data_IF_937619317633
#
_entry.id   IF_937619317633
#
_cell.length_a   1.000
_cell.length_b   1.000
_cell.length_c   1.000
_cell.angle_alpha   90.00
_cell.angle_beta   90.00
_cell.angle_gamma   90.00
#
_symmetry.space_group_name_H-M   'P 1'
#
loop_
_entity.id
_entity.type
_entity.pdbx_description
1 polymer ?
#
# COMPACT_ATOMS: atom_id res chain seq x y z
N UNK A 1 -30.13 -38.91 20.28
CA UNK A 1 -31.46 -39.04 21.89
C UNK A 1 -32.17 -37.43 22.04
N UNK A 2 -32.53 -36.68 21.26
CA UNK A 2 -32.88 -35.71 21.58
C UNK A 2 -31.71 -34.57 22.47
N UNK A 3 -30.56 -34.84 22.35
CA UNK A 3 -29.21 -33.86 22.79
C UNK A 3 -29.02 -32.87 21.66
N UNK A 4 -28.91 -31.87 21.98
CA UNK A 4 -27.63 -31.21 20.26
C UNK A 4 -26.48 -31.22 20.92
N UNK A 5 -25.67 -31.67 19.77
CA UNK A 5 -24.27 -32.15 19.58
C UNK A 5 -23.38 -31.47 18.77
N UNK A 6 -23.88 -29.93 18.55
CA UNK A 6 -23.25 -28.81 17.45
C UNK A 6 -22.12 -28.30 18.56
N UNK A 7 -20.80 -28.51 17.55
CA UNK A 7 -20.04 -27.85 18.04
C UNK A 7 -19.02 -29.04 19.03
N UNK A 8 -19.82 -29.92 19.39
CA UNK A 8 -19.09 -31.06 20.25
C UNK A 8 -18.04 -31.61 19.88
N UNK A 9 -17.52 -32.35 20.92
CA UNK A 9 -16.21 -33.16 20.39
C UNK A 9 -16.27 -34.21 20.23
N UNK A 10 -15.79 -34.81 18.99
CA UNK A 10 -15.80 -36.22 18.59
C UNK A 10 -15.66 -37.29 20.06
N UNK A 11 -14.74 -37.28 20.65
CA UNK A 11 -14.93 -37.99 21.86
C UNK A 11 -16.27 -37.64 22.72
N UNK A 12 -16.77 -36.77 22.90
CA UNK A 12 -18.56 -36.60 23.89
C UNK A 12 -19.32 -37.00 22.82
N UNK A 13 -19.31 -36.97 21.64
CA UNK A 13 -20.29 -37.64 20.77
C UNK A 13 -20.67 -38.75 21.01
N UNK A 14 -19.09 -39.85 20.30
CA UNK A 14 -18.92 -41.43 20.83
C UNK A 14 -19.17 -41.82 22.23
N UNK A 15 -19.26 -40.93 23.45
CA UNK A 15 -19.49 -41.50 24.53
C UNK A 15 -21.33 -41.25 25.32
N UNK A 16 -21.71 -40.36 24.38
CA UNK A 16 -23.47 -39.98 23.96
C UNK A 16 -23.88 -41.46 23.58
N UNK A 17 -23.11 -41.80 22.33
CA UNK A 17 -23.62 -43.08 21.22
C UNK A 17 -23.63 -43.77 22.52
N UNK A 18 -22.17 -44.30 23.19
CA UNK A 18 -22.30 -45.56 24.16
C UNK A 18 -23.49 -46.04 25.22
N UNK A 19 -23.60 -44.17 26.08
CA UNK A 19 -24.74 -44.30 26.74
C UNK A 19 -26.00 -44.59 26.12
N UNK A 20 -26.11 -44.54 25.25
CA UNK A 20 -27.65 -45.51 24.57
C UNK A 20 -27.75 -46.48 24.87
N UNK A 21 -28.09 -47.11 25.21
CA UNK A 21 -27.90 -48.78 25.15
C UNK A 21 -28.81 -49.27 23.85
N UNK A 22 -29.57 -48.87 23.90
CA UNK A 22 -30.50 -50.01 22.84
C UNK A 22 -30.79 -49.34 21.31
N UNK A 23 -30.91 -48.32 21.43
CA UNK A 23 -31.57 -47.25 19.91
C UNK A 23 -30.92 -45.69 20.31
N UNK A 24 -31.06 -45.52 18.83
CA UNK A 24 -29.81 -43.69 18.40
C UNK A 24 -30.87 -43.43 17.95
N UNK A 25 -31.72 -42.51 18.19
CA UNK A 25 -32.31 -41.63 17.12
C UNK A 25 -31.56 -40.56 16.89
N UNK A 26 -31.57 -40.49 15.37
CA UNK A 26 -30.19 -38.88 14.76
C UNK A 26 -31.33 -38.17 13.93
N UNK A 27 -31.10 -36.90 14.11
CA UNK A 27 -31.55 -35.93 13.36
C UNK A 27 -30.31 -35.79 11.81
N UNK A 28 -31.31 -36.04 10.98
CA UNK A 28 -30.10 -35.79 9.32
C UNK A 28 -30.18 -34.17 8.90
N UNK A 29 -29.00 -33.67 9.17
CA UNK A 29 -29.32 -32.35 8.34
C UNK A 29 -28.91 -32.31 6.97
N UNK A 30 -29.31 -32.09 5.91
CA UNK A 30 -29.06 -31.84 4.50
C UNK A 30 -28.28 -30.76 4.43
N UNK A 31 -26.86 -30.35 4.24
CA UNK A 31 -26.63 -29.63 3.57
C UNK A 31 -25.80 -29.70 2.46
N UNK A 32 -25.69 -28.05 1.71
CA UNK A 32 -25.78 -28.15 0.02
C UNK A 32 -24.46 -28.98 0.22
N UNK A 33 -24.80 -28.94 -1.38
CA UNK A 33 -23.44 -29.95 -1.50
C UNK A 33 -21.77 -29.77 -1.07
N UNK A 34 -21.68 -28.48 -1.31
CA UNK A 34 -20.42 -27.71 -1.41
C UNK A 34 -19.79 -28.02 -0.02
N UNK A 35 -20.80 -27.81 0.86
CA UNK A 35 -20.63 -27.98 2.67
C UNK A 35 -20.40 -29.59 3.55
N UNK A 36 -20.92 -30.18 2.35
CA UNK A 36 -20.99 -32.10 2.56
C UNK A 36 -19.69 -32.41 1.85
N UNK A 37 -18.70 -32.14 1.16
CA UNK A 37 -17.10 -32.17 0.75
C UNK A 37 -16.78 -31.76 1.59
N UNK A 38 -17.03 -30.40 2.76
CA UNK A 38 -15.90 -29.86 3.57
C UNK A 38 -15.77 -30.92 5.08
N UNK A 39 -16.98 -32.26 4.97
CA UNK A 39 -16.94 -32.92 6.55
C UNK A 39 -16.08 -34.44 6.06
N UNK A 40 -15.72 -35.11 4.87
CA UNK A 40 -15.32 -36.20 4.70
C UNK A 40 -13.47 -35.65 4.94
N UNK A 41 -12.98 -36.58 6.06
CA UNK A 41 -11.95 -36.42 6.04
C UNK A 41 -10.61 -37.13 4.94
N UNK A 42 -10.80 -36.51 4.14
CA UNK A 42 -9.30 -36.56 2.75
C UNK A 42 -8.04 -36.80 3.62
N UNK A 43 -7.28 -37.86 3.84
CA UNK A 43 -6.22 -37.66 4.51
C UNK A 43 -4.75 -38.00 3.33
N UNK A 44 -4.88 -36.78 2.93
CA UNK A 44 -3.66 -36.41 1.76
C UNK A 44 -3.36 -34.68 2.37
N UNK A 45 -1.97 -35.38 3.21
CA UNK A 45 -1.35 -34.45 3.75
C UNK A 45 -0.34 -33.50 2.44
N UNK A 46 -1.45 -32.36 2.07
CA UNK A 46 -0.81 -30.89 1.30
C UNK A 46 -0.95 -30.24 1.42
N UNK A 47 -1.09 -28.73 2.22
CA UNK A 47 -1.66 -27.53 2.26
C UNK A 47 -2.60 -26.84 1.05
N UNK A 48 -3.99 -27.17 1.00
CA UNK A 48 -4.34 -26.84 0.24
C UNK A 48 -5.31 -25.53 0.62
N UNK A 49 -4.58 -24.32 0.28
CA UNK A 49 -5.04 -22.87 0.56
C UNK A 49 -6.76 -23.15 -0.04
N UNK A 50 -7.29 -23.24 0.94
CA UNK A 50 -8.64 -22.74 0.47
C UNK A 50 -9.02 -21.29 0.44
N UNK A 51 -8.89 -21.15 -1.05
CA UNK A 51 -9.26 -19.30 -1.22
C UNK A 51 -11.01 -18.56 -1.42
N UNK A 52 -11.36 -17.91 -0.36
CA UNK A 52 -11.97 -17.41 -0.80
C UNK A 52 -12.53 -16.51 -2.09
N UNK A 53 -13.52 -17.46 -2.72
CA UNK A 53 -13.97 -16.63 -3.79
C UNK A 53 -15.29 -15.51 -3.87
N UNK A 54 -15.90 -15.75 -2.35
CA UNK A 54 -16.74 -14.70 -2.48
C UNK A 54 -16.30 -13.42 -2.33
N UNK A 55 -15.24 -12.77 -1.94
CA UNK A 55 -14.73 -11.95 -1.78
C UNK A 55 -14.33 -10.86 -2.78
N UNK A 56 -15.14 -10.03 -3.39
CA UNK A 56 -15.18 -9.37 -4.34
C UNK A 56 -14.22 -7.82 -4.49
N UNK A 57 -13.54 -7.53 -4.75
CA UNK A 57 -12.99 -5.95 -4.78
C UNK A 57 -13.33 -5.47 -6.02
N UNK A 58 -13.83 -4.49 -6.35
CA UNK A 58 -13.84 -3.77 -7.83
C UNK A 58 -12.35 -3.51 -8.01
N UNK A 59 -11.59 -4.33 -8.94
CA UNK A 59 -10.26 -4.18 -9.31
C UNK A 59 -10.76 -3.99 -10.77
N UNK A 60 -10.83 -2.27 -11.50
CA UNK A 60 -11.38 -2.13 -12.31
C UNK A 60 -9.56 -2.16 -13.53
N UNK A 61 -9.24 -3.06 -14.01
CA UNK A 61 -8.73 -4.00 -14.93
C UNK A 61 -9.60 -3.54 -16.38
N UNK A 62 -9.07 -2.62 -17.20
CA UNK A 62 -9.82 -2.30 -18.92
C UNK A 62 -8.33 -2.20 -19.80
N UNK A 63 -8.44 -2.57 -21.15
CA UNK A 63 -7.57 -2.51 -21.98
C UNK A 63 -7.88 -1.48 -23.02
N UNK A 64 -7.97 -0.31 -22.58
CA UNK A 64 -8.78 0.26 -24.26
C UNK A 64 -8.16 0.41 -25.27
N UNK A 65 -6.42 0.79 -25.35
CA UNK A 65 -5.93 1.06 -26.33
C UNK A 65 -5.13 -0.04 -26.33
N UNK A 66 -4.54 -0.07 -27.97
CA UNK A 66 -3.55 -1.38 -28.49
C UNK A 66 -2.92 -0.36 -29.33
N UNK A 67 -1.29 -0.99 -29.71
CA UNK A 67 -0.38 0.15 -30.30
C UNK A 67 0.69 -1.32 -31.60
N UNK A 68 0.45 -0.77 -32.83
CA UNK A 68 0.93 -1.54 -33.59
C UNK A 68 2.62 -1.35 -32.93
N UNK A 69 3.75 -2.03 -33.10
CA UNK A 69 4.75 -2.02 -32.48
C UNK A 69 6.00 -2.77 -33.22
N UNK A 70 7.03 -2.42 -34.25
CA UNK A 70 8.04 -3.33 -35.01
C UNK A 70 9.27 -3.33 -34.10
N UNK A 71 9.75 -4.28 -33.92
CA UNK A 71 10.81 -4.85 -33.16
C UNK A 71 11.25 -5.43 -33.72
N UNK A 72 12.77 -5.84 -34.01
CA UNK A 72 13.37 -6.70 -34.63
C UNK A 72 13.18 -7.53 -36.19
N UNK A 73 12.09 -5.98 -36.61
CA UNK A 73 11.44 -6.58 -37.96
C UNK A 73 10.50 -7.43 -38.22
N UNK A 74 9.74 -7.44 -37.04
CA UNK A 74 8.78 -8.17 -36.75
C UNK A 74 7.47 -7.06 -35.95
N UNK A 75 6.59 -7.28 -36.69
CA UNK A 75 5.24 -6.29 -36.99
C UNK A 75 4.34 -6.88 -35.76
N UNK A 76 4.27 -6.50 -34.48
CA UNK A 76 2.77 -7.51 -33.36
C UNK A 76 1.85 -6.24 -33.07
N UNK A 77 0.75 -6.41 -32.26
CA UNK A 77 -0.23 -5.64 -31.90
C UNK A 77 -0.22 -5.80 -30.20
N UNK A 78 0.54 -4.57 -29.55
CA UNK A 78 0.22 -4.83 -28.05
C UNK A 78 -1.15 -3.94 -27.33
N UNK A 79 -1.07 -4.62 -26.35
CA UNK A 79 -2.50 -4.21 -25.69
C UNK A 79 -2.01 -4.04 -24.32
N UNK A 80 -2.57 -2.31 -24.28
CA UNK A 80 -1.88 -1.50 -22.84
C UNK A 80 -3.29 -1.83 -21.88
N UNK A 81 -2.77 -2.49 -21.19
CA UNK A 81 -3.68 -2.85 -19.56
C UNK A 81 -3.60 -1.72 -18.80
N UNK A 82 -4.94 -1.18 -18.17
CA UNK A 82 -5.36 -0.07 -17.51
C UNK A 82 -6.06 -0.78 -16.42
N UNK A 83 -5.72 -0.18 -15.18
CA UNK A 83 -6.46 -0.26 -13.77
C UNK A 83 -6.83 1.16 -13.26
N UNK A 84 -8.17 1.62 -13.18
CA UNK A 84 -8.89 2.36 -12.82
C UNK A 84 -8.82 3.90 -13.92
N UNK A 85 -8.13 3.54 -14.59
CA UNK A 85 -7.90 4.71 -16.16
C UNK A 85 -6.38 5.20 -15.86
N UNK A 86 -5.14 4.24 -15.58
CA UNK A 86 -3.99 4.26 -15.25
C UNK A 86 -3.39 2.89 -15.84
N UNK A 87 -2.13 3.50 -17.07
CA UNK A 87 -1.48 2.30 -18.13
C UNK A 87 -0.75 1.46 -16.90
N UNK A 88 -0.68 0.47 -16.29
CA UNK A 88 -0.17 -0.61 -15.93
C UNK A 88 1.49 -1.57 -16.69
N UNK A 89 1.03 -2.14 -17.91
CA UNK A 89 1.63 -2.50 -18.64
C UNK A 89 1.34 -2.89 -20.29
N UNK A 90 2.28 -3.12 -21.21
CA UNK A 90 1.69 -3.41 -22.59
C UNK A 90 2.01 -4.91 -22.76
N UNK A 91 0.77 -5.93 -23.47
CA UNK A 91 1.25 -7.35 -23.26
C UNK A 91 0.78 -7.42 -24.95
N UNK A 92 1.50 -8.36 -25.52
CA UNK A 92 1.17 -8.97 -26.13
C UNK A 92 -0.22 -10.13 -26.34
N UNK A 93 -1.19 -10.69 -27.08
CA UNK A 93 -1.89 -11.60 -26.94
C UNK A 93 -1.46 -13.00 -26.48
N UNK A 94 -0.40 -13.54 -26.51
CA UNK A 94 0.21 -14.63 -26.33
C UNK A 94 0.58 -14.69 -24.79
N UNK A 95 1.16 -13.38 -23.96
CA UNK A 95 1.04 -13.33 -22.74
C UNK A 95 -0.32 -13.36 -21.95
N UNK A 96 -1.06 -12.83 -22.68
CA UNK A 96 -2.66 -12.79 -22.23
C UNK A 96 -2.71 -14.29 -21.58
N UNK A 97 -2.89 -15.30 -22.99
CA UNK A 97 -3.23 -16.59 -23.25
C UNK A 97 -2.12 -17.68 -21.94
N UNK A 98 -1.21 -17.01 -21.88
CA UNK A 98 -0.17 -17.91 -20.64
C UNK A 98 -1.18 -17.18 -19.57
N UNK A 99 -0.95 -16.41 -19.37
CA UNK A 99 -1.72 -15.78 -17.94
C UNK A 99 -2.82 -16.43 -17.53
N UNK A 100 -3.91 -16.74 -18.56
CA UNK A 100 -4.78 -17.48 -18.49
C UNK A 100 -4.47 -18.78 -18.05
N UNK A 101 -3.57 -20.03 -18.79
CA UNK A 101 -3.64 -20.86 -18.72
C UNK A 101 -3.37 -21.06 -16.92
N UNK A 102 -2.26 -20.28 -16.40
CA UNK A 102 -1.58 -19.65 -15.39
C UNK A 102 -2.53 -20.24 -14.29
N UNK A 103 -4.12 -19.29 -14.58
CA UNK A 103 -4.83 -19.10 -13.62
C UNK A 103 -5.31 -20.41 -13.47
N UNK A 104 -5.64 -21.02 -14.38
CA UNK A 104 -6.54 -21.91 -14.53
C UNK A 104 -5.90 -23.18 -13.56
N UNK A 105 -4.61 -23.30 -13.34
CA UNK A 105 -3.54 -24.16 -12.98
C UNK A 105 -3.74 -24.29 -11.71
N UNK A 106 -3.22 -22.57 -11.04
CA UNK A 106 -3.55 -22.38 -9.85
C UNK A 106 -4.54 -22.09 -8.96
N UNK A 107 -5.54 -22.24 -9.81
CA UNK A 107 -6.92 -22.17 -9.54
C UNK A 107 -7.93 -22.94 -9.62
N UNK A 108 -7.47 -24.45 -9.33
CA UNK A 108 -8.09 -26.04 -10.32
C UNK A 108 -9.71 -25.56 -9.55
N UNK A 109 -9.64 -25.25 -8.43
CA UNK A 109 -11.50 -25.49 -7.86
C UNK A 109 -11.97 -24.16 -8.47
N UNK A 110 -11.98 -23.18 -9.17
CA UNK A 110 -12.95 -21.86 -9.75
C UNK A 110 -13.31 -22.92 -10.67
N UNK A 111 -13.83 -22.50 -10.81
CA UNK A 111 -15.13 -22.57 -12.29
C UNK A 111 -15.14 -21.46 -13.09
N UNK A 112 -14.09 -21.11 -13.63
CA UNK A 112 -13.96 -20.23 -14.66
C UNK A 112 -15.35 -20.55 -16.07
N UNK A 113 -15.68 -19.10 -16.36
CA UNK A 113 -16.60 -19.64 -17.07
C UNK A 113 -16.19 -20.60 -18.63
N UNK A 114 -17.23 -21.51 -19.09
CA UNK A 114 -17.13 -22.26 -20.44
C UNK A 114 -17.03 -20.83 -21.57
N UNK A 115 -16.03 -21.27 -22.70
CA UNK A 115 -16.31 -21.10 -23.47
C UNK A 115 -17.23 -21.36 -24.32
N UNK A 116 -18.27 -20.47 -24.96
CA UNK A 116 -19.47 -20.85 -25.86
C UNK A 116 -18.66 -21.34 -27.31
N UNK A 117 -19.46 -22.36 -27.77
CA UNK A 117 -19.21 -22.10 -29.44
C UNK A 117 -19.58 -21.84 -30.37
N UNK A 118 -18.74 -21.37 -31.30
CA UNK A 118 -18.99 -21.09 -32.51
C UNK A 118 -18.92 -19.14 -32.47
N UNK A 119 -17.92 -18.79 -32.64
CA UNK A 119 -17.65 -17.84 -33.66
C UNK A 119 -16.34 -16.78 -33.34
N UNK A 120 -16.18 -16.84 -32.41
CA UNK A 120 -14.53 -16.94 -31.51
C UNK A 120 -14.02 -17.38 -30.30
N UNK A 121 -12.89 -18.42 -30.54
CA UNK A 121 -11.84 -18.78 -29.99
C UNK A 121 -10.88 -18.11 -29.01
N UNK A 122 -11.13 -16.70 -29.72
CA UNK A 122 -10.60 -15.18 -29.12
C UNK A 122 -11.31 -14.74 -27.88
N UNK A 123 -12.71 -15.12 -27.66
CA UNK A 123 -13.44 -14.24 -26.65
C UNK A 123 -13.13 -14.45 -25.43
N UNK A 124 -12.76 -15.51 -24.84
CA UNK A 124 -12.08 -16.34 -23.46
C UNK A 124 -11.77 -14.78 -22.84
N UNK A 125 -10.99 -14.39 -23.66
CA UNK A 125 -10.35 -12.93 -22.74
C UNK A 125 -11.54 -11.90 -22.28
N UNK A 126 -12.57 -11.72 -22.33
CA UNK A 126 -13.40 -11.13 -22.46
C UNK A 126 -14.48 -11.39 -21.75
N UNK A 127 -14.83 -11.95 -21.07
CA UNK A 127 -15.96 -11.23 -19.49
C UNK A 127 -15.36 -9.36 -19.70
N UNK A 128 -14.32 -8.68 -20.16
CA UNK A 128 -14.42 -7.26 -20.42
C UNK A 128 -15.24 -7.21 -21.67
N UNK A 129 -15.98 -7.30 -22.28
CA UNK A 129 -16.61 -6.12 -23.26
C UNK A 129 -15.87 -5.30 -23.81
N UNK A 130 -15.51 -5.13 -24.39
CA UNK A 130 -14.44 -3.94 -25.14
C UNK A 130 -15.28 -4.12 -26.62
N UNK A 131 -16.45 -2.98 -26.34
CA UNK A 131 -17.24 -2.53 -27.78
C UNK A 131 -16.00 -1.76 -28.09
N UNK A 132 -15.36 -1.97 -29.04
CA UNK A 132 -14.57 -0.51 -30.11
C UNK A 132 -16.27 -0.74 -30.90
N UNK A 133 -17.10 -0.22 -30.53
CA UNK A 133 -17.98 0.29 -31.60
C UNK A 133 -18.12 2.06 -30.56
N UNK A 134 -18.39 2.81 -31.43
CA UNK A 134 -18.96 4.18 -31.21
C UNK A 134 -20.10 4.20 -30.78
N UNK A 135 -20.14 5.43 -29.96
CA UNK A 135 -21.19 5.54 -29.08
C UNK A 135 -21.31 5.65 -27.91
N UNK A 136 -21.05 6.48 -26.56
CA UNK A 136 -20.76 6.54 -24.77
C UNK A 136 -21.53 5.16 -24.72
N UNK A 137 -21.40 4.56 -23.94
CA UNK A 137 -22.88 3.63 -22.99
C UNK A 137 -21.73 3.23 -21.71
N UNK A 138 -21.90 3.73 -20.39
CA UNK A 138 -21.24 2.89 -19.18
C UNK A 138 -21.11 1.38 -18.99
N UNK A 139 -19.60 0.95 -18.86
CA UNK A 139 -19.71 -0.53 -19.09
C UNK A 139 -19.52 -0.93 -17.35
N UNK A 140 -20.20 -1.75 -17.41
CA UNK A 140 -20.32 -2.88 -15.63
C UNK A 140 -19.66 -4.09 -16.16
N UNK A 141 -18.33 -4.70 -15.91
CA UNK A 141 -17.88 -5.76 -15.92
C UNK A 141 -18.65 -6.91 -14.66
N UNK A 142 -18.83 -7.95 -15.21
CA UNK A 142 -18.52 -9.01 -14.46
C UNK A 142 -17.34 -9.43 -14.27
N UNK A 143 -16.04 -9.22 -13.87
CA UNK A 143 -14.65 -9.33 -13.48
C UNK A 143 -14.18 -10.40 -12.83
N UNK A 144 -13.83 -11.56 -13.38
CA UNK A 144 -12.72 -12.59 -12.79
C UNK A 144 -11.98 -11.64 -12.24
N UNK A 145 -11.39 -10.55 -12.43
CA UNK A 145 -10.33 -9.92 -11.47
C UNK A 145 -10.45 -9.15 -10.73
N UNK A 146 -11.99 -9.00 -10.79
CA UNK A 146 -12.67 -8.79 -9.04
C UNK A 146 -12.97 -9.18 -8.44
N UNK A 147 -12.36 -10.75 -8.19
CA UNK A 147 -12.09 -11.80 -7.09
C UNK A 147 -10.77 -11.40 -6.02
N UNK A 148 -10.58 -10.84 -5.30
CA UNK A 148 -9.41 -10.52 -4.50
C UNK A 148 -8.51 -11.52 -4.94
N UNK A 149 -8.76 -12.37 -4.47
CA UNK A 149 -7.41 -13.89 -4.52
C UNK A 149 -6.65 -13.83 -5.77
N UNK A 150 -7.78 -13.09 -7.09
CA UNK A 150 -7.01 -13.63 -8.74
C UNK A 150 -6.55 -12.38 -8.44
N UNK A 151 -6.79 -11.13 -8.11
CA UNK A 151 -6.11 -9.83 -8.04
C UNK A 151 -5.11 -9.68 -7.41
N UNK A 152 -4.91 -10.47 -6.25
CA UNK A 152 -4.06 -10.23 -5.24
C UNK A 152 -2.81 -12.09 -5.40
N UNK A 153 -2.82 -12.44 -6.48
CA UNK A 153 -2.30 -13.71 -6.61
C UNK A 153 -1.11 -13.27 -7.75
N UNK A 154 0.03 -13.96 -7.03
CA UNK A 154 1.32 -13.93 -7.58
C UNK A 154 1.06 -14.07 -9.26
N UNK A 155 0.62 -14.65 -9.80
CA UNK A 155 0.07 -15.08 -11.08
C UNK A 155 -0.12 -13.75 -11.77
N UNK A 156 -1.21 -12.86 -11.43
CA UNK A 156 -1.70 -11.73 -11.62
C UNK A 156 -0.64 -10.60 -11.61
N UNK A 157 0.39 -10.57 -10.94
CA UNK A 157 1.85 -9.59 -10.60
C UNK A 157 2.44 -10.09 -11.47
N UNK A 158 3.13 -11.40 -11.65
CA UNK A 158 3.53 -11.49 -12.20
C UNK A 158 3.10 -11.06 -14.15
N UNK A 159 2.09 -11.39 -14.45
CA UNK A 159 1.89 -10.59 -15.64
C UNK A 159 1.47 -9.02 -15.99
N UNK A 160 0.68 -9.00 -14.72
CA UNK A 160 1.17 -6.99 -14.94
C UNK A 160 2.89 -6.36 -14.88
N UNK A 161 3.86 -7.22 -14.25
CA UNK A 161 4.79 -7.20 -14.05
C UNK A 161 5.26 -7.01 -15.86
N UNK A 162 5.88 -6.33 -15.98
CA UNK A 162 6.95 -6.38 -17.49
C UNK A 162 7.76 -7.50 -17.36
N UNK A 163 7.18 -8.39 -18.37
CA UNK A 163 8.67 -9.74 -18.72
C UNK A 163 9.69 -8.94 -18.65
N UNK A 164 11.05 -9.74 -18.71
CA UNK A 164 12.55 -8.89 -18.77
C UNK A 164 12.96 -8.88 -20.40
N UNK A 165 11.96 -8.91 -21.33
CA UNK A 165 12.23 -9.44 -22.76
C UNK A 165 12.31 -7.67 -23.53
N UNK A 166 11.48 -6.99 -22.71
CA UNK A 166 11.26 -5.64 -23.40
C UNK A 166 12.07 -4.14 -22.55
N UNK A 167 13.48 -4.93 -22.68
CA UNK A 167 14.56 -3.82 -21.92
C UNK A 167 15.06 -2.72 -22.69
N UNK A 168 14.43 -1.93 -23.33
CA UNK A 168 14.59 -0.69 -23.83
C UNK A 168 13.73 0.28 -22.62
N UNK A 169 14.83 0.54 -21.46
CA UNK A 169 13.61 1.72 -20.50
C UNK A 169 13.38 2.91 -21.38
N UNK A 170 13.16 3.11 -22.69
CA UNK A 170 12.52 4.01 -23.33
C UNK A 170 11.41 4.59 -23.59
N UNK A 171 10.67 3.10 -23.04
CA UNK A 171 9.12 3.74 -23.23
C UNK A 171 8.69 4.29 -22.73
N UNK A 172 8.09 5.65 -22.75
CA UNK A 172 7.49 6.68 -21.45
C UNK A 172 6.12 5.74 -20.90
N UNK A 173 5.83 6.62 -19.97
CA UNK A 173 4.71 5.75 -19.51
C UNK A 173 4.30 7.06 -18.07
N UNK A 174 2.85 7.14 -17.87
CA UNK A 174 1.97 8.13 -17.53
C UNK A 174 2.41 7.85 -15.50
N UNK A 175 2.82 8.87 -14.85
CA UNK A 175 2.59 8.43 -13.71
C UNK A 175 1.67 9.45 -13.37
N UNK A 176 0.86 8.95 -12.08
CA UNK A 176 0.17 10.19 -11.25
C UNK A 176 0.62 10.07 -9.85
N UNK A 177 0.74 11.41 -9.38
CA UNK A 177 1.12 11.93 -8.26
C UNK A 177 0.46 12.90 -7.45
N UNK A 178 -0.04 12.46 -6.42
CA UNK A 178 -0.75 13.24 -4.92
C UNK A 178 -0.03 14.11 -4.96
N UNK A 179 -0.67 15.53 -4.55
CA UNK A 179 0.04 16.69 -4.25
C UNK A 179 -0.66 16.83 -3.24
N UNK A 180 0.08 17.58 -1.97
CA UNK A 180 -0.37 17.62 -0.49
C UNK A 180 -1.77 18.43 -0.60
N UNK A 181 -2.23 19.03 -1.47
CA UNK A 181 -4.14 19.82 -2.02
C UNK A 181 -5.12 18.79 -2.10
N UNK A 182 -4.65 17.82 -2.17
CA UNK A 182 -5.25 16.59 -2.61
C UNK A 182 -5.83 16.60 -4.23
N UNK A 183 -5.17 17.53 -4.67
CA UNK A 183 -5.22 17.28 -6.18
C UNK A 183 -3.86 16.18 -6.85
N UNK A 184 -4.01 16.07 -7.71
CA UNK A 184 -3.04 14.94 -8.12
C UNK A 184 -2.48 14.67 -10.00
N UNK A 185 -1.20 15.39 -9.63
CA UNK A 185 -0.58 15.78 -11.15
C UNK A 185 -0.72 14.29 -12.11
N UNK A 186 -0.48 14.49 -13.80
CA UNK A 186 0.17 13.20 -14.41
C UNK A 186 1.35 13.77 -14.77
N UNK A 187 2.21 13.04 -14.40
CA UNK A 187 4.31 13.31 -15.25
C UNK A 187 4.11 11.99 -16.19
N UNK A 188 4.46 12.69 -17.60
CA UNK A 188 5.06 11.56 -18.57
C UNK A 188 6.90 11.63 -18.40
N UNK A 189 7.37 10.00 -17.85
CA UNK A 189 8.45 10.00 -17.98
C UNK A 189 9.17 8.11 -18.16
N UNK A 190 10.37 8.50 -18.22
CA UNK A 190 10.50 7.26 -18.98
C UNK A 190 10.52 5.88 -17.56
N UNK A 191 10.01 4.78 -18.06
CA UNK A 191 9.91 3.19 -17.17
C UNK A 191 10.85 3.55 -16.52
N UNK A 192 12.22 3.18 -16.59
CA UNK A 192 13.48 4.04 -15.43
C UNK A 192 13.94 4.81 -15.48
N UNK A 193 12.95 5.76 -15.34
CA UNK A 193 13.60 7.48 -14.36
C UNK A 193 13.69 7.36 -13.05
N UNK A 194 14.34 7.91 -12.62
CA UNK A 194 14.80 7.30 -11.15
C UNK A 194 13.70 8.35 -10.47
N UNK A 195 13.59 8.40 -9.28
CA UNK A 195 12.93 8.63 -8.25
C UNK A 195 13.22 10.92 -8.37
N UNK A 196 14.68 11.19 -8.45
CA UNK A 196 14.84 12.42 -8.84
C UNK A 196 14.77 12.95 -9.96
N UNK A 197 14.45 11.90 -11.58
CA UNK A 197 14.23 12.89 -12.80
C UNK A 197 12.31 12.40 -12.50
N UNK A 198 11.83 12.08 -12.06
CA UNK A 198 10.41 11.67 -11.66
C UNK A 198 9.96 13.06 -10.88
N UNK A 199 10.74 13.61 -9.40
CA UNK A 199 10.05 14.66 -8.92
C UNK A 199 10.99 15.51 -9.55
N UNK A 200 11.39 15.83 -10.30
CA UNK A 200 11.94 16.91 -10.83
C UNK A 200 10.85 17.11 -12.33
N UNK A 201 10.49 16.68 -12.67
CA UNK A 201 9.45 16.26 -13.49
C UNK A 201 7.97 16.74 -13.13
N UNK A 202 7.81 16.70 -12.00
CA UNK A 202 6.57 17.11 -11.06
C UNK A 202 6.43 18.24 -10.49
N UNK A 203 8.12 18.13 -10.64
CA UNK A 203 8.51 20.08 -10.07
C UNK A 203 7.89 21.11 -10.73
N UNK A 204 8.52 20.67 -12.51
CA UNK A 204 8.46 21.54 -13.34
C UNK A 204 6.75 22.02 -13.39
N UNK A 205 6.19 20.72 -13.20
CA UNK A 205 5.18 20.80 -14.14
C UNK A 205 4.07 21.72 -12.99
N UNK A 206 4.30 21.44 -11.64
CA UNK A 206 3.43 22.43 -10.54
C UNK A 206 3.89 23.61 -10.48
N UNK A 207 5.06 24.04 -11.24
CA UNK A 207 5.74 25.18 -11.15
C UNK A 207 6.55 25.62 -9.79
N UNK A 208 6.75 24.52 -9.34
CA UNK A 208 7.63 24.54 -7.71
C UNK A 208 9.11 25.22 -8.43
N UNK A 209 9.33 25.96 -7.89
CA UNK A 209 11.06 26.52 -8.11
C UNK A 209 12.36 25.98 -7.35
N UNK A 210 13.15 25.87 -7.51
CA UNK A 210 14.35 25.58 -7.36
C UNK A 210 14.64 25.69 -6.12
N UNK A 211 14.34 26.54 -4.82
CA UNK A 211 14.32 26.98 -3.54
C UNK A 211 13.31 25.90 -3.22
N UNK A 212 12.03 26.07 -3.33
CA UNK A 212 11.07 25.31 -2.43
C UNK A 212 11.36 23.88 -2.89
N UNK A 213 11.80 23.43 -3.80
CA UNK A 213 11.84 22.38 -4.80
C UNK A 213 13.12 21.17 -3.74
N UNK A 214 13.65 21.81 -2.75
CA UNK A 214 14.17 21.66 -1.77
C UNK A 214 14.00 21.25 -0.50
N UNK A 215 12.57 21.03 0.09
CA UNK A 215 11.43 20.85 1.25
C UNK A 215 10.43 20.12 1.27
N UNK A 216 10.80 19.35 -0.43
CA UNK A 216 9.46 18.38 -0.47
C UNK A 216 10.42 17.29 -1.24
N UNK A 217 9.85 15.97 -0.88
CA UNK A 217 10.39 15.05 -1.35
C UNK A 217 9.39 14.05 -2.06
N UNK A 218 9.49 13.01 -2.67
CA UNK A 218 8.65 12.17 -3.56
C UNK A 218 8.51 10.90 -2.60
N UNK A 219 7.16 10.56 -2.32
CA UNK A 219 7.23 9.08 -1.23
C UNK A 219 6.17 8.25 -1.84
N UNK A 220 6.24 7.09 -0.98
CA UNK A 220 5.48 6.08 -1.41
C UNK A 220 4.42 5.42 -0.30
N UNK A 221 3.10 5.89 -0.81
CA UNK A 221 1.69 5.19 0.17
C UNK A 221 2.04 4.30 0.25
N UNK A 222 2.38 3.12 1.78
CA UNK A 222 2.28 1.66 2.09
C UNK A 222 1.14 1.96 3.01
N UNK A 223 -0.23 0.69 2.76
CA UNK A 223 -0.77 0.51 3.39
C UNK A 223 -2.33 1.62 3.68
N UNK A 224 -2.53 2.36 2.93
CA UNK A 224 -2.91 3.53 2.84
C UNK A 224 -2.83 4.58 3.53
N UNK A 225 -1.97 4.30 4.85
CA UNK A 225 -1.91 5.43 5.99
C UNK A 225 0.00 5.79 6.13
N UNK A 226 0.68 5.08 6.12
CA UNK A 226 2.39 5.37 6.02
C UNK A 226 2.53 5.99 5.04
N UNK A 227 3.65 6.42 4.87
CA UNK A 227 4.24 7.14 3.58
C UNK A 227 5.83 7.19 3.66
N UNK A 228 6.61 6.07 2.96
CA UNK A 228 7.81 6.12 3.01
C UNK A 228 8.39 7.51 2.26
N UNK A 229 9.55 7.57 2.29
CA UNK A 229 10.29 8.43 1.37
C UNK A 229 11.04 7.53 0.77
N UNK A 230 11.21 7.99 -0.70
CA UNK A 230 11.73 7.52 -1.98
C UNK A 230 12.87 7.98 -1.73
N UNK A 231 13.82 6.99 -2.01
CA UNK A 231 15.66 7.14 -2.51
C UNK A 231 15.73 7.62 -4.13
N UNK A 232 16.67 8.35 -3.95
CA UNK A 232 17.06 9.29 -5.46
C UNK A 232 17.53 7.78 -6.31
N UNK A 233 17.68 6.85 -6.09
CA UNK A 233 18.27 5.82 -7.20
C UNK A 233 17.03 4.66 -7.23
N UNK A 234 15.74 4.69 -6.56
CA UNK A 234 14.78 4.04 -7.00
C UNK A 234 14.18 4.29 -7.92
N UNK A 235 13.11 2.87 -8.29
CA UNK A 235 12.46 3.50 -9.94
C UNK A 235 10.93 3.73 -9.45
N UNK A 236 10.30 5.28 -9.34
CA UNK A 236 8.86 4.89 -9.03
C UNK A 236 8.05 4.42 -9.55
N UNK A 237 8.03 4.13 -11.19
CA UNK A 237 7.52 2.99 -12.03
C UNK A 237 7.49 1.73 -11.82
N UNK A 238 8.26 1.01 -10.99
CA UNK A 238 8.18 0.04 -10.39
C UNK A 238 7.44 -0.04 -9.23
N UNK A 239 7.59 0.55 -8.32
CA UNK A 239 6.68 0.83 -7.29
C UNK A 239 4.78 1.07 -7.45
N UNK A 240 4.98 1.85 -8.71
CA UNK A 240 3.66 2.03 -9.16
C UNK A 240 3.05 0.93 -9.80
N UNK A 241 3.41 0.31 -10.33
CA UNK A 241 3.13 -1.23 -10.51
C UNK A 241 2.97 -2.36 -8.95
N UNK A 242 3.85 -1.98 -8.68
CA UNK A 242 3.82 -3.59 -7.47
C UNK A 242 2.94 -2.77 -6.79
N UNK A 243 2.28 -1.55 -6.39
CA UNK A 243 1.38 -1.41 -5.71
C UNK A 243 0.25 -0.85 -5.96
N UNK A 244 -0.36 -1.21 -7.42
CA UNK A 244 -1.83 -1.36 -7.79
C UNK A 244 -2.98 -1.28 -7.31
N UNK A 245 -2.73 -2.35 -6.26
CA UNK A 245 -4.14 -3.04 -5.30
C UNK A 245 -4.41 -1.95 -4.20
N UNK A 246 -3.04 -1.53 -3.46
CA UNK A 246 -3.27 -1.22 -1.93
C UNK A 246 -3.28 0.35 -2.09
N UNK A 247 -3.87 1.10 -3.40
CA UNK A 247 -4.03 2.50 -4.02
C UNK A 247 -4.91 3.38 -3.59
N UNK A 248 -5.71 3.63 -2.70
CA UNK A 248 -7.17 4.30 -2.34
C UNK A 248 -6.34 6.00 -2.40
N UNK A 249 -6.56 7.15 -3.20
CA UNK A 249 -7.39 6.87 -4.08
C UNK A 249 -7.00 7.65 -5.53
N UNK A 250 -6.09 6.95 -6.10
CA UNK A 250 -5.36 7.46 -7.68
C UNK A 250 -3.78 7.02 -7.25
N UNK A 251 -3.27 6.90 -6.46
CA UNK A 251 -1.72 6.46 -6.56
C UNK A 251 -1.25 6.33 -5.23
N UNK A 252 0.19 5.87 -5.63
CA UNK A 252 0.77 5.30 -4.69
C UNK A 252 2.03 6.44 -4.44
N UNK A 253 2.13 7.18 -5.28
CA UNK A 253 2.88 7.96 -5.24
C UNK A 253 2.33 9.47 -4.44
N UNK A 254 3.32 10.66 -3.37
CA UNK A 254 2.46 11.78 -2.94
C UNK A 254 3.77 12.41 -3.10
N UNK A 255 4.04 13.57 -3.01
CA UNK A 255 4.77 14.73 -2.65
C UNK A 255 4.07 15.25 -1.56
N UNK A 256 5.30 15.02 -0.25
CA UNK A 256 5.24 16.03 1.30
C UNK A 256 6.28 16.53 1.66
N UNK A 257 5.89 17.31 2.45
CA UNK A 257 7.10 18.57 2.85
C UNK A 257 8.26 17.37 3.05
N UNK A 258 9.25 17.93 2.59
CA UNK A 258 10.82 17.37 4.15
C UNK A 258 11.45 18.37 4.12
N UNK A 259 10.92 18.73 5.51
CA UNK A 259 11.84 20.39 6.13
C UNK A 259 11.25 19.74 7.56
N UNK A 260 12.12 19.99 8.42
CA UNK A 260 12.11 19.35 9.98
C UNK A 260 12.43 21.11 11.00
N UNK A 261 12.77 22.16 10.21
CA UNK A 261 13.23 23.19 11.28
C UNK A 261 12.17 24.40 10.37
N UNK A 262 11.88 24.77 12.10
CA UNK A 262 10.54 25.80 11.75
C UNK A 262 11.30 27.02 11.32
N UNK A 263 12.14 27.73 11.66
CA UNK A 263 12.95 28.77 10.86
C UNK A 263 12.96 28.98 9.66
N UNK A 264 13.51 27.41 8.41
CA UNK A 264 13.67 27.36 7.35
C UNK A 264 12.01 28.07 6.94
N UNK A 265 11.42 26.98 7.54
CA UNK A 265 9.55 27.08 7.33
C UNK A 265 9.16 28.40 7.28
N UNK A 266 9.66 29.41 7.59
CA UNK A 266 9.02 30.67 8.01
C UNK A 266 9.38 31.25 6.97
N UNK A 267 10.96 31.26 6.63
CA UNK A 267 11.66 31.96 5.41
C UNK A 267 10.50 31.36 3.83
N UNK A 268 9.83 30.43 4.01
CA UNK A 268 9.04 30.45 2.78
C UNK A 268 7.23 30.74 2.98
N UNK A 269 7.40 31.74 4.07
CA UNK A 269 5.81 32.27 4.39
C UNK A 269 5.07 33.02 2.90
N UNK A 270 6.29 33.65 2.50
CA UNK A 270 6.20 34.85 0.59
C UNK A 270 6.14 34.44 -0.06
N UNK A 271 6.34 32.02 -0.30
CA UNK A 271 5.98 31.07 -1.47
C UNK A 271 4.59 30.52 -1.49
N UNK A 272 3.50 31.14 -2.18
CA UNK A 272 2.12 30.91 -2.03
C UNK A 272 1.64 29.75 -1.87
N UNK A 273 2.55 28.74 -2.85
CA UNK A 273 2.53 27.51 -3.73
C UNK A 273 3.19 26.42 -2.37
N UNK A 274 4.56 26.84 -1.44
CA UNK A 274 4.63 26.12 -0.55
C UNK A 274 3.90 26.26 0.76
N UNK A 275 3.24 27.76 1.12
CA UNK A 275 2.31 27.49 2.18
C UNK A 275 1.25 26.78 2.08
N UNK A 276 0.35 27.18 0.46
CA UNK A 276 -0.60 26.32 0.42
C UNK A 276 -0.22 25.01 0.54
N UNK A 277 0.91 24.33 0.06
CA UNK A 277 1.24 23.04 -0.15
C UNK A 277 1.45 22.67 2.03
N UNK A 278 2.16 23.36 2.33
CA UNK A 278 2.11 23.04 4.10
C UNK A 278 0.98 23.47 4.88
N UNK A 279 -0.01 24.30 4.67
CA UNK A 279 -1.21 24.26 4.77
C UNK A 279 -1.88 23.09 5.01
N UNK A 280 -1.91 22.54 3.85
CA UNK A 280 -2.76 21.46 3.40
C UNK A 280 -2.53 19.81 3.82
N UNK A 281 -1.45 20.04 4.11
CA UNK A 281 -0.38 18.82 4.40
C UNK A 281 -0.93 18.75 6.10
N UNK A 282 -0.95 19.91 6.51
CA UNK A 282 -0.67 19.86 8.14
C UNK A 282 -2.21 19.74 8.67
N UNK A 283 -3.51 20.52 7.71
CA UNK A 283 -4.80 19.87 7.92
C UNK A 283 -5.19 18.02 7.99
N UNK A 284 -4.53 17.49 7.08
CA UNK A 284 -4.61 16.30 6.80
C UNK A 284 -3.88 15.64 7.94
N UNK A 285 -2.76 16.00 8.43
CA UNK A 285 -1.90 15.50 9.63
C UNK A 285 -2.79 15.69 10.28
N UNK A 286 -3.54 16.76 10.73
CA UNK A 286 -4.44 16.95 12.13
C UNK A 286 -5.56 16.06 12.16
N UNK A 287 -6.44 15.86 10.67
CA UNK A 287 -7.63 14.94 10.80
C UNK A 287 -7.31 13.50 10.86
N UNK A 288 -6.20 13.18 10.80
CA UNK A 288 -5.54 11.83 11.06
C UNK A 288 -5.23 11.88 12.35
N UNK A 289 -4.98 12.95 13.38
CA UNK A 289 -4.36 12.51 14.89
C UNK A 289 -3.39 12.56 14.88
N UNK A 290 -2.12 12.72 13.62
CA UNK A 290 -0.69 13.14 14.03
C UNK A 290 -0.36 13.93 14.86
N UNK A 291 -1.35 15.15 14.43
CA UNK A 291 -0.93 16.73 15.35
C UNK A 291 -1.78 16.78 16.29
N UNK A 292 -1.36 16.68 17.88
CA UNK A 292 -2.33 17.16 18.82
C UNK A 292 -2.73 18.14 18.59
N UNK A 293 -4.49 18.67 18.13
CA UNK A 293 -4.96 20.25 18.39
C UNK A 293 -5.83 20.35 19.18
N UNK A 294 -6.22 19.51 20.06
CA UNK A 294 -7.52 19.22 20.27
C UNK A 294 -8.05 20.59 21.11
N UNK A 295 -7.17 21.14 21.89
CA UNK A 295 -7.29 22.69 23.28
C UNK A 295 -7.35 23.54 21.71
N UNK A 296 -7.00 23.68 20.18
CA UNK A 296 -7.20 24.87 19.60
C UNK A 296 -8.05 24.68 18.18
N UNK A 297 -8.76 23.29 18.26
CA UNK A 297 -9.65 22.65 17.47
C UNK A 297 -10.32 24.45 16.92
N UNK A 298 -11.60 24.58 17.90
CA UNK A 298 -12.24 26.03 17.44
C UNK A 298 -11.43 27.16 16.74
N UNK A 299 -10.25 27.49 17.31
CA UNK A 299 -9.09 28.73 16.39
C UNK A 299 -9.04 28.47 15.26
N UNK A 300 -8.46 27.06 15.01
CA UNK A 300 -7.49 26.01 13.54
C UNK A 300 -9.11 25.93 12.76
N UNK A 301 -10.16 25.56 13.03
CA UNK A 301 -11.33 25.66 11.78
C UNK A 301 -11.33 27.13 11.52
N UNK A 302 -11.65 27.96 12.55
CA UNK A 302 -12.20 29.18 11.59
C UNK A 302 -11.24 29.90 10.79
N UNK A 303 -9.96 29.59 11.11
CA UNK A 303 -8.35 30.04 10.52
C UNK A 303 -8.32 29.42 8.74
N UNK A 304 -9.11 27.86 8.98
CA UNK A 304 -9.20 26.89 8.08
C UNK A 304 -10.37 27.69 7.26
N UNK A 305 -11.63 28.11 7.36
CA UNK A 305 -12.56 28.36 6.87
C UNK A 305 -12.26 30.00 6.57
N UNK A 306 -11.39 30.70 7.43
CA UNK A 306 -11.07 32.05 6.43
C UNK A 306 -9.84 31.96 5.61
N UNK A 307 -9.39 30.87 5.41
CA UNK A 307 -8.15 30.18 4.44
C UNK A 307 -7.21 31.53 4.97
N UNK A 308 -6.63 31.74 6.33
CA UNK A 308 -5.72 32.65 6.90
C UNK A 308 -4.32 31.41 7.02
N UNK A 309 -4.44 30.40 6.29
CA UNK A 309 -2.92 29.69 5.70
C UNK A 309 -1.54 29.87 6.69
N UNK A 310 -1.01 30.96 6.79
CA UNK A 310 -0.19 31.54 7.65
C UNK A 310 -0.13 31.65 9.05
N UNK A 311 -1.30 32.17 9.79
CA UNK A 311 -1.77 32.07 10.74
C UNK A 311 -2.00 30.30 11.60
N UNK A 312 -2.64 29.92 10.36
CA UNK A 312 -3.07 28.73 10.97
C UNK A 312 -1.86 27.64 11.27
N UNK A 313 -0.83 27.53 10.20
CA UNK A 313 0.41 26.99 10.69
C UNK A 313 1.16 27.54 11.73
N UNK A 314 1.01 29.08 12.20
CA UNK A 314 2.00 29.62 13.01
C UNK A 314 1.19 28.85 14.20
N UNK A 315 0.06 28.31 14.83
CA UNK A 315 -0.36 27.76 15.30
C UNK A 315 -0.07 26.43 15.25
N UNK A 316 -0.36 26.13 14.39
CA UNK A 316 0.23 24.12 14.58
C UNK A 316 1.41 24.36 15.09
N UNK A 317 2.54 25.29 14.82
CA UNK A 317 4.10 25.15 15.10
C UNK A 317 4.15 24.53 16.52
N UNK A 318 3.36 24.94 17.06
CA UNK A 318 3.47 24.77 19.17
C UNK A 318 2.66 23.94 18.94
N UNK A 319 1.95 22.68 18.73
CA UNK A 319 1.03 21.79 18.96
C UNK A 319 2.06 20.49 19.12
N UNK A 320 2.01 19.67 19.74
CA UNK A 320 2.49 18.54 19.89
C UNK A 320 2.46 17.50 18.48
N UNK A 321 3.23 16.76 18.34
CA UNK A 321 3.42 15.95 17.12
C UNK A 321 3.77 16.85 15.37
N UNK A 322 3.90 18.05 15.16
CA UNK A 322 4.15 18.44 14.35
C UNK A 322 5.26 18.92 14.05
N UNK A 323 5.64 18.22 12.51
CA UNK A 323 7.01 17.70 11.91
C UNK A 323 7.38 16.48 12.44
N UNK A 324 6.76 15.79 13.20
CA UNK A 324 6.66 14.14 13.73
C UNK A 324 6.69 13.50 12.72
N UNK A 325 7.32 12.41 11.68
CA UNK A 325 7.27 11.22 11.47
C UNK A 325 7.32 9.65 11.88
N UNK A 326 5.82 9.49 11.89
CA UNK A 326 5.47 7.94 12.55
C UNK A 326 5.62 6.77 12.25
N UNK A 327 6.22 6.02 12.76
CA UNK A 327 6.54 4.60 11.89
C UNK A 327 5.50 4.04 12.57
N UNK A 328 5.48 2.63 11.61
CA UNK A 328 4.33 1.44 11.58
C UNK A 328 4.87 0.81 13.22
N UNK A 329 4.26 0.22 14.12
CA UNK A 329 4.54 -0.37 14.86
C UNK A 329 5.46 -1.61 14.38
N UNK A 330 6.45 -1.85 15.41
CA UNK A 330 7.70 -3.08 15.21
C UNK A 330 8.35 -3.76 16.56
N UNK A 331 8.61 -4.81 16.65
CA UNK A 331 9.21 -5.17 17.81
C UNK A 331 10.65 -4.58 17.90
N UNK A 332 11.23 -4.77 19.01
CA UNK A 332 12.07 -4.08 20.09
C UNK A 332 13.03 -4.60 20.93
N UNK A 333 14.28 -4.94 20.56
CA UNK A 333 15.27 -5.58 21.87
C UNK A 333 14.88 -4.76 23.51
N UNK A 334 14.41 -3.60 23.05
CA UNK A 334 14.38 -3.04 24.92
C UNK A 334 12.79 -3.54 25.40
N UNK A 335 12.30 -4.00 24.81
CA UNK A 335 10.87 -4.46 25.16
C UNK A 335 10.96 -5.92 25.10
N UNK A 336 10.48 -6.72 26.05
CA UNK A 336 10.83 -8.50 26.56
C UNK A 336 8.92 -8.91 25.62
N UNK A 337 8.08 -7.71 25.52
CA UNK A 337 6.84 -8.21 25.21
C UNK A 337 6.04 -6.90 24.66
N UNK A 338 5.44 -7.17 23.82
CA UNK A 338 4.84 -6.09 22.96
C UNK A 338 5.82 -5.13 21.87
N UNK A 339 4.94 -4.42 21.14
CA UNK A 339 6.37 -3.73 20.19
C UNK A 339 6.32 -1.96 20.51
N UNK A 340 6.67 -1.34 19.69
CA UNK A 340 7.49 0.28 19.78
C UNK A 340 6.78 0.84 18.63
N UNK A 341 6.08 1.57 18.73
CA UNK A 341 5.68 2.85 17.61
C UNK A 341 6.45 4.19 17.57
N UNK A 342 7.67 3.91 16.57
CA UNK A 342 8.86 4.52 16.46
C UNK A 342 7.98 6.19 15.64
N UNK A 343 8.54 7.45 16.93
CA UNK A 343 8.10 8.75 16.14
C UNK A 343 9.91 9.50 15.93
N UNK A 344 10.04 10.55 14.83
CA UNK A 344 11.16 10.87 14.89
C UNK A 344 10.82 12.59 14.60
N UNK A 345 11.27 13.47 15.71
CA UNK A 345 11.07 15.14 15.74
C UNK A 345 12.02 15.47 15.66
N UNK A 346 11.78 17.22 15.13
CA UNK A 346 13.55 17.92 15.59
C UNK A 346 13.80 17.52 16.70
N UNK A 347 13.06 17.77 17.96
CA UNK A 347 13.78 17.71 19.30
C UNK A 347 13.98 16.12 19.33
N UNK A 348 13.25 15.60 18.93
CA UNK A 348 13.55 13.76 19.70
C UNK A 348 13.15 12.75 18.78
N UNK A 349 13.85 11.65 19.07
CA UNK A 349 13.61 10.31 18.89
C UNK A 349 12.68 9.53 19.98
N UNK A 350 11.44 8.91 19.44
CA UNK A 350 10.35 8.63 20.61
C UNK A 350 10.36 7.31 20.04
N UNK A 351 10.45 6.41 21.12
CA UNK A 351 9.68 4.76 21.33
C UNK A 351 8.41 4.99 22.20
N UNK A 352 7.37 4.60 21.74
CA UNK A 352 6.12 4.84 21.87
C UNK A 352 5.85 3.07 22.22
N UNK A 353 5.43 2.86 23.50
CA UNK A 353 5.08 1.66 23.99
C UNK A 353 3.63 1.04 23.15
N UNK A 354 3.65 -0.01 22.63
CA UNK A 354 2.27 -0.68 21.63
C UNK A 354 2.22 -2.24 22.17
N UNK A 355 1.13 -2.74 22.08
CA UNK A 355 0.40 -3.61 22.07
C UNK A 355 1.59 -4.44 20.96
N UNK A 356 1.34 -5.91 20.27
CA UNK A 356 1.84 -6.40 19.16
C UNK A 356 0.59 -6.38 18.23
N UNK A 357 -0.80 -5.70 18.73
CA UNK A 357 -1.84 -5.33 17.45
C UNK A 357 -1.51 -4.04 17.26
N UNK A 358 -0.31 -3.14 17.86
CA UNK A 358 -0.55 -1.50 17.56
C UNK A 358 -1.17 -0.86 18.46
N UNK A 359 -1.84 -1.23 19.47
CA UNK A 359 -2.26 -0.52 20.38
C UNK A 359 -1.44 0.34 21.84
N UNK A 360 -1.72 1.47 21.49
CA UNK A 360 -0.58 2.14 22.49
C UNK A 360 -0.80 2.40 24.07
N UNK A 361 0.62 2.18 24.40
CA UNK A 361 0.10 1.40 26.22
C UNK A 361 1.14 2.95 26.66
N UNK A 362 0.88 3.36 28.31
CA UNK A 362 1.38 5.18 28.42
C UNK A 362 2.65 5.25 28.62
N UNK A 363 3.88 3.93 28.08
CA UNK A 363 4.95 4.04 28.34
C UNK A 363 5.46 4.82 26.77
N UNK A 364 6.60 5.89 26.91
CA UNK A 364 6.90 6.77 25.71
C UNK A 364 8.41 7.16 26.12
N UNK A 365 9.30 6.94 25.50
CA UNK A 365 10.70 7.15 26.11
C UNK A 365 10.93 7.52 25.15
N UNK A 366 11.74 8.91 24.94
CA UNK A 366 12.14 10.37 24.23
C UNK A 366 13.43 10.50 24.24
N UNK A 367 13.95 10.39 23.76
CA UNK A 367 15.59 10.39 23.24
C UNK A 367 15.83 11.90 22.48
N UNK A 368 16.91 13.27 23.14
CA UNK A 368 17.51 14.41 22.64
C UNK A 368 18.42 13.46 22.15
N UNK A 369 18.52 14.44 20.35
CA UNK A 369 19.41 13.77 19.47
C UNK A 369 20.84 14.51 19.95
N UNK A 370 21.35 15.09 21.10
CA UNK A 370 22.34 14.95 21.71
C UNK A 370 22.72 13.64 22.72
N UNK A 371 22.08 13.00 22.87
CA UNK A 371 22.07 11.66 23.84
C UNK A 371 22.09 10.59 22.85
N UNK A 372 21.81 10.41 21.44
CA UNK A 372 22.14 9.72 20.40
C UNK A 372 23.51 9.69 19.86
N UNK A 373 24.43 8.57 20.07
CA UNK A 373 25.98 8.77 19.83
C UNK A 373 25.98 8.09 18.86
N UNK A 374 25.50 7.42 18.07
CA UNK A 374 25.93 6.73 16.75
C UNK A 374 24.69 5.54 16.37
N UNK A 375 24.64 5.23 15.41
CA UNK A 375 23.38 4.51 14.95
C UNK A 375 23.59 3.98 13.74
N UNK A 376 23.38 2.60 13.10
CA UNK A 376 23.68 2.16 11.68
C UNK A 376 22.05 0.82 11.44
N UNK A 377 22.37 0.45 10.34
CA UNK A 377 21.62 -0.54 10.22
C UNK A 377 22.15 -1.74 9.58
N UNK A 378 21.80 -2.89 10.19
CA UNK A 378 21.76 -4.14 10.09
C UNK A 378 22.56 -4.59 9.11
N UNK A 379 23.18 -5.55 8.66
CA UNK A 379 23.45 -6.22 7.68
C UNK A 379 22.59 -6.65 6.81
N UNK A 380 21.47 -7.03 6.95
CA UNK A 380 20.28 -7.64 6.29
C UNK A 380 19.40 -6.28 5.93
N UNK A 381 19.33 -5.22 6.26
CA UNK A 381 19.02 -3.73 6.27
C UNK A 381 17.25 -3.89 6.92
N UNK A 382 17.35 -4.82 7.64
CA UNK A 382 16.00 -5.04 8.87
C UNK A 382 15.52 -4.52 10.19
N UNK A 383 17.09 -3.79 10.85
CA UNK A 383 16.81 -3.21 11.91
C UNK A 383 17.41 -2.05 11.87
N UNK A 384 17.04 -1.19 12.66
CA UNK A 384 17.62 0.45 13.03
C UNK A 384 18.29 -0.34 14.33
N UNK A 385 19.67 0.43 14.38
CA UNK A 385 20.28 0.09 15.28
C UNK A 385 20.82 1.43 15.82
N UNK A 386 20.98 2.03 17.25
CA UNK A 386 20.93 3.32 17.77
C UNK A 386 21.92 2.96 18.91
N UNK A 387 23.20 3.52 19.53
CA UNK A 387 23.69 3.83 20.75
C UNK A 387 23.04 5.02 21.32
N UNK A 388 22.97 5.38 22.77
CA UNK A 388 22.25 6.42 23.19
C UNK A 388 23.16 6.42 24.53
N UNK A 389 23.41 7.81 25.11
CA UNK A 389 24.41 7.97 26.80
C UNK A 389 22.86 9.04 27.35
N UNK A 390 22.69 8.53 29.06
CA UNK A 390 21.93 9.97 29.85
C UNK A 390 23.52 10.02 30.80
N UNK A 391 23.26 11.43 30.66
CA UNK A 391 24.49 11.69 31.97
C UNK A 391 25.33 10.59 32.10
N UNK A 392 26.15 10.28 33.15
CA UNK A 392 27.06 9.71 33.47
C UNK A 392 27.16 8.11 32.82
N UNK A 393 25.71 7.74 32.50
CA UNK A 393 25.72 6.04 32.28
C UNK A 393 26.33 5.85 31.12
N UNK A 394 27.10 4.67 31.48
CA UNK A 394 27.47 3.81 30.32
C UNK A 394 26.87 3.58 28.61
N UNK A 395 26.81 3.91 27.66
CA UNK A 395 26.10 3.80 26.60
C UNK A 395 24.80 2.27 26.47
N UNK A 396 24.10 2.65 26.07
CA UNK A 396 23.45 1.10 25.50
C UNK A 396 22.91 1.13 24.17
N UNK A 397 23.24 0.21 23.51
CA UNK A 397 22.42 0.37 21.85
C UNK A 397 21.05 -0.62 22.34
N UNK A 398 20.45 0.14 21.30
CA UNK A 398 18.74 -0.42 21.20
C UNK A 398 18.50 -0.79 19.64
N UNK A 399 18.05 -2.19 19.40
CA UNK A 399 18.05 -2.51 18.34
C UNK A 399 15.83 -2.73 17.87
N UNK A 400 15.80 -1.86 16.78
CA UNK A 400 14.58 -1.69 16.37
C UNK A 400 14.18 -2.49 15.07
N UNK A 401 13.77 -3.43 15.08
CA UNK A 401 13.62 -4.63 13.83
C UNK A 401 12.08 -3.89 12.63
N UNK A 402 12.56 -2.81 11.79
CA UNK A 402 11.85 -2.26 11.11
C UNK A 402 12.60 -2.48 9.69
N UNK A 403 11.62 -3.10 8.39
CA UNK A 403 11.93 -2.83 7.27
C UNK A 403 12.55 -1.46 6.91
N UNK A 404 12.06 -0.25 6.97
CA UNK A 404 11.87 1.26 6.95
C UNK A 404 13.11 1.55 7.16
N UNK A 405 13.99 0.77 7.47
CA UNK A 405 15.63 1.25 7.64
C UNK A 405 16.44 2.51 6.63
N UNK A 406 15.68 2.66 4.80
CA UNK A 406 16.62 3.61 4.34
C UNK A 406 15.92 4.63 4.41
N UNK A 407 15.32 5.19 5.06
CA UNK A 407 15.04 6.50 5.55
C UNK A 407 16.32 6.95 5.90
N UNK A 408 17.77 6.57 5.60
CA UNK A 408 18.99 7.57 6.34
C UNK A 408 18.45 8.55 5.85
N UNK A 409 17.84 9.50 4.97
CA UNK A 409 17.80 10.88 4.77
C UNK A 409 17.15 12.07 5.91
N UNK A 410 16.06 10.88 6.96
CA UNK A 410 16.09 11.20 8.49
C UNK A 410 17.01 11.91 9.21
N UNK A 411 17.86 11.20 9.43
CA UNK A 411 18.87 10.98 10.53
C UNK A 411 20.20 12.08 9.94
N UNK A 412 20.18 12.34 8.82
CA UNK A 412 21.49 13.22 8.82
C UNK A 412 20.75 14.90 8.32
N UNK A 413 19.96 14.57 8.49
CA UNK A 413 19.41 16.28 8.69
C UNK A 413 19.33 16.64 10.64
N UNK A 414 18.85 15.91 11.43
CA UNK A 414 19.06 15.67 13.05
C UNK A 414 20.09 16.11 13.41
#
# INVERSE_FOLDING_TARGET
NGVNVEGATHKQVVDLIRAGEKELILTVLSVPPHEADNLDPSDDSLGQSFYDYTEKQAVPISIPTYKHVEQNGEKFVVYNVYMAGRQLCSKRYREVAILHQNLKRGLAKFNFPQPEPAHNQTLWCFAVRITVLEAGVSFRPSSVCSIRVIGESDIMQEFLSESDENYNGVSDVELRVALPDITTVTVRVKKNSTTDQVYQAVAAKVGMDSITANYFALFEVINHSFVRKLAPNEFPHKLYVQNYTSAVPGTCLTIRKWLFTTEEEVLLNDNDLAVTYFFHQAVDDVKKGYIKAEEKSYQLQKLCEQRKMVMYLNMLRTCEGYNEIIFPHCSCDSRRKGHVITAISIKHFKLHACTEEGQLENQVIAFEWDEMQRWDTDEEGMAFCFEYARGEKKPRWVKIFTPYVSTRPVLCRF
#
